data_IF_075281386570
#
_entry.id   IF_075281386570
#
_cell.length_a   1.000
_cell.length_b   1.000
_cell.length_c   1.000
_cell.angle_alpha   90.00
_cell.angle_beta   90.00
_cell.angle_gamma   90.00
#
_symmetry.space_group_name_H-M   'P 1'
#
loop_
_entity.id
_entity.type
_entity.pdbx_description
1 polymer ?
#
# COMPACT_ATOMS: atom_id res chain seq x y z
N UNK A 1 30.53 -18.73 -0.10
CA UNK A 1 29.94 -17.95 1.16
C UNK A 1 29.99 -16.24 0.86
N UNK A 2 29.00 -16.21 0.41
CA UNK A 2 28.75 -14.53 0.49
C UNK A 2 27.98 -14.39 1.55
N UNK A 3 28.59 -13.40 2.54
CA UNK A 3 28.42 -12.63 3.72
C UNK A 3 27.09 -12.20 2.91
N UNK A 4 25.68 -12.47 3.87
CA UNK A 4 24.89 -11.47 3.56
C UNK A 4 24.78 -10.02 4.60
N UNK A 5 24.87 -9.66 4.89
CA UNK A 5 25.44 -8.03 5.45
C UNK A 5 23.69 -7.85 5.71
N UNK A 6 23.21 -8.05 7.08
CA UNK A 6 21.94 -7.68 7.59
C UNK A 6 22.43 -6.72 8.01
N UNK A 7 22.31 -5.68 7.50
CA UNK A 7 22.32 -3.69 7.77
C UNK A 7 21.03 -4.14 8.90
N UNK A 8 21.56 -4.26 10.35
CA UNK A 8 20.63 -3.94 11.39
C UNK A 8 20.24 -2.32 11.01
N UNK A 9 19.23 -2.08 10.23
CA UNK A 9 18.82 -0.64 10.42
C UNK A 9 17.89 -0.29 12.14
N UNK A 10 19.26 0.37 13.00
CA UNK A 10 18.47 0.82 14.40
C UNK A 10 17.42 1.84 14.78
N UNK A 11 16.60 1.23 14.08
CA UNK A 11 15.06 1.55 14.05
C UNK A 11 14.52 1.24 15.22
N UNK A 12 14.36 2.22 16.00
CA UNK A 12 13.26 1.90 17.34
C UNK A 12 11.74 1.28 16.99
N UNK A 13 11.67 0.44 16.90
CA UNK A 13 9.79 -0.11 16.90
C UNK A 13 9.37 0.55 18.14
N UNK A 14 8.19 1.18 17.76
CA UNK A 14 7.30 1.66 19.20
C UNK A 14 6.09 1.45 18.95
N UNK A 15 4.99 1.17 20.02
CA UNK A 15 3.92 0.71 19.87
C UNK A 15 2.68 1.90 20.82
N UNK A 16 1.67 1.61 20.00
CA UNK A 16 0.12 2.55 20.54
C UNK A 16 -0.79 1.69 20.74
N UNK A 17 -1.93 1.81 21.50
CA UNK A 17 -3.00 1.06 21.70
C UNK A 17 -3.76 1.80 21.21
N UNK A 18 -4.73 0.71 20.26
CA UNK A 18 -6.56 1.05 19.76
C UNK A 18 -7.35 0.35 20.69
N UNK A 19 -8.11 0.71 21.90
CA UNK A 19 -8.60 -0.34 22.64
C UNK A 19 -7.60 -1.38 23.30
N UNK A 20 -7.87 -2.47 23.25
CA UNK A 20 -6.98 -3.73 23.29
C UNK A 20 -6.13 -4.40 22.86
N UNK A 21 -6.21 -3.72 21.41
CA UNK A 21 -5.60 -4.00 20.30
C UNK A 21 -3.95 -2.97 20.48
N UNK A 22 -2.95 -3.34 20.91
CA UNK A 22 -1.70 -3.32 20.46
C UNK A 22 -0.75 -3.01 19.10
N UNK A 23 -0.68 -1.64 18.32
CA UNK A 23 -0.42 -1.39 16.99
C UNK A 23 1.04 -0.89 17.23
N UNK A 24 1.87 -0.97 15.99
CA UNK A 24 3.42 -0.79 16.21
C UNK A 24 3.78 0.44 14.95
N UNK A 25 4.41 0.96 15.06
CA UNK A 25 5.46 1.92 13.70
C UNK A 25 6.76 2.45 14.31
N UNK A 26 7.35 2.68 12.93
CA UNK A 26 8.93 2.85 13.07
C UNK A 26 8.88 4.39 12.80
N UNK A 27 10.05 5.16 13.44
CA UNK A 27 9.52 6.78 12.95
C UNK A 27 11.75 6.88 12.63
N UNK A 28 11.75 7.81 12.16
CA UNK A 28 13.14 8.04 11.45
C UNK A 28 12.87 9.97 11.03
N UNK A 29 14.07 10.20 11.66
CA UNK A 29 14.46 11.95 10.70
C UNK A 29 13.98 12.76 11.74
N UNK A 30 13.93 13.87 11.44
CA UNK A 30 13.30 15.37 12.44
C UNK A 30 12.71 16.23 11.22
N UNK A 31 11.65 16.67 11.63
CA UNK A 31 10.32 17.93 10.58
C UNK A 31 9.28 17.67 10.81
N UNK A 32 8.60 18.35 9.90
CA UNK A 32 7.20 18.00 10.03
C UNK A 32 7.26 16.37 9.51
N UNK A 33 6.28 15.95 10.20
CA UNK A 33 5.43 14.53 10.32
C UNK A 33 4.73 14.07 8.98
N UNK A 34 5.71 13.02 8.60
CA UNK A 34 5.29 12.37 7.28
C UNK A 34 4.97 11.05 7.68
N UNK A 35 3.64 10.95 7.39
CA UNK A 35 3.53 9.24 8.01
C UNK A 35 3.38 8.76 6.41
N UNK A 36 3.63 7.14 6.17
CA UNK A 36 3.99 6.21 5.24
C UNK A 36 3.36 5.40 5.18
N UNK A 37 1.86 4.82 4.70
CA UNK A 37 1.07 3.90 4.85
C UNK A 37 1.17 2.59 3.76
N UNK A 38 1.78 1.86 3.72
CA UNK A 38 2.04 0.80 3.14
C UNK A 38 0.36 0.41 1.92
N UNK A 39 0.72 -0.70 0.85
CA UNK A 39 -0.05 -1.40 -0.33
C UNK A 39 -1.02 -2.54 0.79
N UNK A 40 -1.58 -2.83 -0.03
CA UNK A 40 -2.58 -4.35 0.31
C UNK A 40 -4.38 -4.19 0.11
N UNK A 41 -4.44 -4.32 1.24
CA UNK A 41 -4.43 -4.65 2.80
C UNK A 41 -3.82 -5.38 3.46
N UNK A 42 -3.05 -5.58 3.83
CA UNK A 42 -2.26 -6.48 4.48
C UNK A 42 -0.63 -6.62 3.72
N UNK A 43 -0.14 -5.60 3.57
CA UNK A 43 1.10 -5.41 3.00
C UNK A 43 2.41 -4.58 4.05
N UNK A 44 2.94 -5.75 4.49
CA UNK A 44 4.15 -5.54 5.65
C UNK A 44 5.05 -3.90 5.03
N UNK A 45 5.65 -3.07 6.26
CA UNK A 45 6.37 -2.30 5.93
C UNK A 45 7.79 -3.20 5.10
N UNK A 46 8.46 -2.64 4.25
CA UNK A 46 9.36 -3.50 3.40
C UNK A 46 9.75 -2.75 2.50
N UNK A 47 10.60 -2.50 1.69
CA UNK A 47 11.19 -1.66 0.43
C UNK A 47 10.07 -1.75 -0.36
N UNK A 48 9.45 -0.51 -1.08
CA UNK A 48 10.40 0.81 -0.96
C UNK A 48 10.23 2.03 0.46
N UNK A 49 9.51 1.14 1.31
CA UNK A 49 8.98 2.33 2.38
C UNK A 49 10.31 2.94 3.24
N UNK A 50 11.39 1.53 3.35
CA UNK A 50 12.44 2.16 4.43
C UNK A 50 13.14 3.07 3.67
N UNK A 51 13.53 2.52 2.30
CA UNK A 51 14.15 3.39 1.60
C UNK A 51 13.26 4.92 1.23
N UNK A 52 11.92 5.39 0.98
CA UNK A 52 11.43 6.44 1.00
C UNK A 52 11.71 7.36 2.50
N UNK A 53 11.73 6.61 3.53
CA UNK A 53 12.45 7.59 4.92
C UNK A 53 13.78 7.43 4.81
N UNK A 54 14.38 7.14 4.21
CA UNK A 54 16.12 7.27 4.30
C UNK A 54 16.21 8.41 3.40
N UNK A 55 15.67 8.53 2.14
CA UNK A 55 15.23 9.82 1.28
C UNK A 55 14.69 11.05 2.00
N UNK A 56 14.31 10.83 2.90
CA UNK A 56 13.32 12.09 3.49
C UNK A 56 13.88 12.43 4.73
N UNK A 57 14.64 11.11 5.46
CA UNK A 57 14.89 11.65 7.36
C UNK A 57 15.85 13.27 7.17
N UNK A 58 16.03 14.07 6.21
CA UNK A 58 17.06 14.94 6.49
C UNK A 58 15.98 16.05 6.62
N UNK A 59 14.59 16.01 6.35
CA UNK A 59 13.23 17.03 5.78
C UNK A 59 12.06 16.77 6.94
N UNK A 60 11.80 15.48 6.88
CA UNK A 60 11.08 14.88 7.62
C UNK A 60 10.97 13.79 8.95
N UNK A 61 10.23 14.03 9.75
CA UNK A 61 9.83 12.88 10.82
C UNK A 61 9.15 12.00 10.35
N UNK A 62 9.60 10.82 9.28
CA UNK A 62 9.18 9.66 8.49
C UNK A 62 8.19 8.79 9.51
N UNK A 63 7.17 8.54 9.59
CA UNK A 63 6.46 7.69 10.63
C UNK A 63 5.75 6.24 9.78
N UNK A 64 6.42 5.55 9.88
CA UNK A 64 5.86 3.86 8.69
C UNK A 64 5.24 3.19 10.03
N UNK A 65 3.67 3.32 9.78
CA UNK A 65 2.69 2.57 10.25
C UNK A 65 2.46 1.08 9.96
N UNK A 66 2.96 0.02 10.46
CA UNK A 66 2.25 -1.22 10.58
C UNK A 66 0.99 -1.34 10.82
N UNK A 67 -0.02 -1.63 9.95
CA UNK A 67 -0.80 -1.35 9.60
C UNK A 67 -2.36 -2.91 10.39
N UNK A 68 -3.46 -2.27 10.69
CA UNK A 68 -3.38 -3.68 11.45
C UNK A 68 -3.44 -4.95 10.38
N UNK A 69 -3.10 -5.93 10.99
CA UNK A 69 -3.16 -7.09 10.45
C UNK A 69 -2.38 -6.78 9.28
N UNK A 70 -1.13 -6.61 9.46
CA UNK A 70 0.07 -6.53 8.47
C UNK A 70 1.25 -6.10 9.45
N UNK A 71 2.78 -6.81 9.10
CA UNK A 71 3.80 -6.33 9.68
C UNK A 71 4.00 -6.89 11.11
N UNK A 72 4.13 -5.99 11.92
CA UNK A 72 4.31 -6.51 13.61
C UNK A 72 2.90 -6.08 14.12
N UNK A 73 1.88 -5.61 13.62
CA UNK A 73 0.77 -5.39 13.88
C UNK A 73 -0.15 -6.96 13.25
N UNK A 74 0.34 -7.84 13.03
CA UNK A 74 0.02 -8.69 12.00
C UNK A 74 -1.37 -9.68 12.78
N UNK A 75 -0.47 -9.50 14.71
CA UNK A 75 -1.36 -10.57 15.57
C UNK A 75 -2.83 -10.16 15.81
N UNK A 76 -3.82 -8.83 15.55
CA UNK A 76 -4.56 -8.49 15.07
C UNK A 76 -5.97 -9.18 14.62
N UNK A 77 -6.63 -9.48 15.43
CA UNK A 77 -7.64 -10.67 15.05
C UNK A 77 -8.26 -10.09 13.25
N UNK A 78 -8.69 -10.98 12.74
CA UNK A 78 -8.96 -10.49 11.20
C UNK A 78 -10.41 -11.33 11.18
N UNK A 79 -11.13 -10.13 11.47
CA UNK A 79 -13.05 -10.24 11.04
C UNK A 79 -13.52 -8.73 10.81
N UNK A 80 -14.94 -8.78 10.21
CA UNK A 80 -15.56 -7.62 10.03
C UNK A 80 -15.63 -6.43 11.22
N UNK A 81 -15.04 -6.85 12.03
CA UNK A 81 -15.40 -5.78 13.43
C UNK A 81 -14.03 -5.17 13.65
N UNK A 82 -12.16 -5.64 13.36
CA UNK A 82 -11.62 -5.31 13.26
C UNK A 82 -10.60 -4.79 12.00
N UNK A 83 -11.13 -5.67 10.68
CA UNK A 83 -10.95 -5.40 9.57
C UNK A 83 -12.36 -4.00 8.48
N UNK A 84 -11.76 -3.02 8.95
CA UNK A 84 -12.97 -2.08 8.26
C UNK A 84 -12.38 -1.17 7.81
N UNK A 85 -12.32 0.18 7.01
CA UNK A 85 -11.94 1.21 6.98
C UNK A 85 -11.69 2.27 8.13
N UNK A 86 -12.98 2.44 8.79
CA UNK A 86 -13.11 3.28 9.93
C UNK A 86 -12.14 2.88 11.38
N UNK A 87 -11.59 1.59 11.44
CA UNK A 87 -10.81 1.34 11.88
C UNK A 87 -9.25 1.37 11.76
N UNK A 88 -9.06 1.39 10.23
CA UNK A 88 -7.46 1.56 9.78
C UNK A 88 -7.72 3.22 9.99
N UNK A 89 -8.92 4.32 9.99
CA UNK A 89 -8.80 5.61 10.16
C UNK A 89 -8.66 5.76 11.60
N UNK A 90 -9.08 5.44 11.99
CA UNK A 90 -9.00 5.52 13.77
C UNK A 90 -7.34 5.01 14.19
N UNK A 91 -6.80 4.09 13.73
CA UNK A 91 -5.31 3.72 14.02
C UNK A 91 -4.94 4.75 13.94
N UNK A 92 -5.24 5.26 12.42
CA UNK A 92 -4.03 6.97 11.51
C UNK A 92 -4.10 7.57 12.97
N UNK A 93 -5.63 8.30 13.46
CA UNK A 93 -5.74 9.42 14.41
C UNK A 93 -5.20 9.43 15.94
N UNK A 94 -5.30 8.03 16.25
CA UNK A 94 -4.56 7.93 17.72
C UNK A 94 -2.96 7.78 17.64
N UNK A 95 -2.23 7.33 16.50
CA UNK A 95 -1.24 7.56 16.61
C UNK A 95 -0.74 9.15 15.90
N UNK A 96 -1.35 9.62 15.38
CA UNK A 96 -1.09 10.78 15.33
C UNK A 96 -1.44 11.61 16.69
N UNK A 97 -2.63 11.93 17.21
CA UNK A 97 -2.32 11.95 18.84
C UNK A 97 -1.39 11.49 20.01
N UNK A 98 -1.54 10.32 19.73
CA UNK A 98 -0.21 9.79 21.01
C UNK A 98 1.39 10.21 20.52
N UNK A 99 1.15 10.93 19.59
CA UNK A 99 2.57 11.97 18.57
C UNK A 99 2.51 13.29 18.98
N UNK A 100 1.16 13.52 19.41
CA UNK A 100 1.23 14.72 19.35
C UNK A 100 1.22 15.91 18.12
N UNK A 101 1.39 14.83 17.06
CA UNK A 101 1.43 15.36 15.84
C UNK A 101 0.32 16.77 15.50
N UNK A 102 0.23 17.98 15.30
CA UNK A 102 -1.07 18.90 15.01
C UNK A 102 -1.63 18.68 13.73
N UNK A 103 -0.40 18.46 12.85
CA UNK A 103 -0.96 17.97 11.55
C UNK A 103 0.06 17.19 10.56
N UNK A 104 -0.44 16.17 9.89
CA UNK A 104 0.79 15.04 9.07
C UNK A 104 0.77 15.50 7.62
N UNK A 105 1.56 15.35 6.90
CA UNK A 105 1.50 14.63 5.49
C UNK A 105 1.41 13.51 5.66
N UNK A 106 0.52 12.78 4.63
CA UNK A 106 0.19 11.44 4.20
C UNK A 106 0.89 10.70 3.04
N UNK A 107 1.42 10.03 2.64
CA UNK A 107 2.35 9.34 1.56
C UNK A 107 1.32 7.91 2.00
N UNK A 108 0.69 7.72 0.86
CA UNK A 108 -0.15 6.63 0.81
C UNK A 108 0.21 5.73 -0.46
N UNK A 109 0.66 4.51 -0.78
CA UNK A 109 0.92 3.58 -1.89
C UNK A 109 -0.18 2.70 -1.77
N UNK A 110 -0.78 2.21 -3.41
CA UNK A 110 -2.20 2.03 -3.29
C UNK A 110 -3.01 1.73 -2.51
N UNK A 111 -3.51 0.48 -1.68
CA UNK A 111 -4.19 0.80 -0.61
C UNK A 111 -4.00 2.08 0.09
N UNK A 112 -2.71 2.31 0.66
CA UNK A 112 -2.22 3.39 1.58
C UNK A 112 -2.99 4.31 0.89
N UNK A 113 -2.90 4.64 0.23
CA UNK A 113 -3.34 6.34 -0.71
C UNK A 113 -5.10 6.19 -0.99
N UNK A 114 -5.74 5.06 -0.81
CA UNK A 114 -7.44 5.02 -0.26
C UNK A 114 -7.27 5.22 1.20
N UNK A 115 -6.47 4.89 2.19
CA UNK A 115 -6.95 4.97 3.19
C UNK A 115 -6.42 7.13 3.77
N UNK A 116 -5.15 7.29 3.10
CA UNK A 116 -5.19 8.66 3.07
C UNK A 116 -6.09 9.94 2.52
N UNK A 117 -6.66 9.46 1.40
CA UNK A 117 -7.99 10.34 1.06
C UNK A 117 -8.87 10.07 1.58
N UNK A 118 -9.48 9.06 2.71
CA UNK A 118 -10.86 8.88 3.50
C UNK A 118 -10.03 9.31 4.91
N UNK A 119 -8.64 9.54 5.41
CA UNK A 119 -8.56 10.25 6.38
C UNK A 119 -8.50 11.73 6.35
N UNK A 120 -8.27 12.03 5.16
CA UNK A 120 -7.88 13.85 4.85
C UNK A 120 -9.53 14.21 4.57
N UNK A 121 -10.47 13.41 4.11
CA UNK A 121 -12.20 13.83 4.13
C UNK A 121 -12.59 13.80 5.67
N UNK A 122 -12.43 12.62 6.31
CA UNK A 122 -12.70 12.71 7.40
C UNK A 122 -12.10 13.72 8.84
N UNK A 123 -11.27 13.73 8.58
CA UNK A 123 -9.99 14.63 9.30
C UNK A 123 -9.67 15.98 8.61
N UNK A 124 -10.00 16.91 7.98
CA UNK A 124 -9.25 17.90 6.83
C UNK A 124 -8.48 19.14 7.71
N UNK A 125 -8.64 18.97 8.99
CA UNK A 125 -7.77 19.88 9.67
C UNK A 125 -6.31 19.13 10.22
N UNK A 126 -6.32 18.12 9.98
CA UNK A 126 -5.37 17.53 10.66
C UNK A 126 -4.55 17.15 9.43
N UNK A 127 -4.51 17.49 8.29
CA UNK A 127 -3.66 16.98 6.95
C UNK A 127 -3.29 18.00 6.50
N UNK A 128 -1.85 18.25 6.43
CA UNK A 128 -1.12 19.31 5.55
C UNK A 128 -1.02 19.14 3.84
N UNK A 129 -0.85 17.71 3.83
CA UNK A 129 -1.23 17.63 2.32
C UNK A 129 -1.11 15.73 2.24
N UNK A 130 -0.88 15.58 0.50
CA UNK A 130 -1.31 13.99 0.63
C UNK A 130 0.17 14.01 -0.91
N UNK A 131 0.56 12.86 -0.69
CA UNK A 131 0.97 12.11 -1.63
C UNK A 131 0.77 10.84 -1.97
N UNK A 132 -0.44 10.49 -3.26
CA UNK A 132 -0.67 9.37 -3.77
C UNK A 132 0.10 8.42 -4.58
N UNK A 133 0.74 7.59 -4.30
CA UNK A 133 1.24 6.79 -4.97
C UNK A 133 0.67 5.44 -5.65
N UNK A 134 0.22 5.37 -7.19
CA UNK A 134 -0.60 4.29 -7.41
C UNK A 134 -1.90 4.06 -6.96
N UNK A 135 -2.24 4.98 -6.04
CA UNK A 135 -3.60 5.01 -5.17
C UNK A 135 -4.69 4.19 -5.73
N UNK A 136 -4.70 3.65 -5.20
CA UNK A 136 -6.07 2.71 -5.35
C UNK A 136 -7.70 3.73 -5.29
N UNK A 137 -8.98 3.74 -6.08
CA UNK A 137 -9.92 4.58 -6.61
C UNK A 137 -10.84 4.80 -5.61
N UNK A 138 -11.04 6.36 -5.20
CA UNK A 138 -11.74 6.81 -4.79
C UNK A 138 -13.46 6.58 -4.60
N UNK A 139 -13.97 5.46 -5.68
CA UNK A 139 -15.14 4.82 -5.90
C UNK A 139 -14.94 3.97 -5.75
N UNK A 140 -16.38 3.23 -5.53
CA UNK A 140 -16.34 1.53 -6.04
C UNK A 140 -16.93 1.55 -7.34
N UNK A 141 -17.14 2.20 -7.92
CA UNK A 141 -17.49 2.30 -9.38
C UNK A 141 -15.82 1.64 -10.19
N UNK A 142 -14.86 2.22 -9.67
CA UNK A 142 -13.79 1.67 -10.18
C UNK A 142 -13.01 0.53 -9.80
N UNK A 143 -13.62 0.21 -8.70
CA UNK A 143 -13.19 -1.10 -7.65
C UNK A 143 -12.48 -2.31 -8.43
N UNK A 144 -13.57 -2.75 -9.84
CA UNK A 144 -13.73 -3.57 -10.72
C UNK A 144 -12.75 -3.27 -11.58
N UNK A 145 -12.50 -2.59 -11.82
CA UNK A 145 -11.91 -1.86 -12.97
C UNK A 145 -10.62 -2.38 -12.93
N UNK A 146 -9.66 -2.30 -11.79
CA UNK A 146 -8.55 -2.63 -11.08
C UNK A 146 -8.16 -4.25 -11.70
N UNK A 147 -9.41 -4.74 -11.29
CA UNK A 147 -9.18 -6.52 -11.53
C UNK A 147 -9.21 -6.67 -13.22
N UNK A 148 -9.68 -5.47 -14.13
CA UNK A 148 -9.92 -5.44 -15.37
C UNK A 148 -8.69 -5.66 -16.20
N UNK A 149 -8.44 -4.72 -15.22
CA UNK A 149 -6.34 -3.77 -15.86
C UNK A 149 -5.70 -5.17 -15.38
N UNK A 150 -5.64 -5.79 -14.73
CA UNK A 150 -4.90 -7.08 -13.94
C UNK A 150 -5.03 -8.26 -14.78
N UNK A 151 -5.77 -8.29 -14.90
CA UNK A 151 -6.49 -9.49 -16.77
C UNK A 151 -5.25 -9.25 -17.43
N UNK A 152 -5.68 -8.12 -17.46
CA UNK A 152 -5.71 -7.92 -19.59
C UNK A 152 -3.86 -7.89 -19.36
N UNK A 153 -3.25 -7.39 -18.82
CA UNK A 153 -1.85 -7.34 -18.62
C UNK A 153 -1.18 -8.58 -18.57
N UNK A 154 -1.99 -9.76 -18.76
CA UNK A 154 -1.10 -11.11 -18.69
C UNK A 154 -1.50 -11.65 -19.99
N UNK A 155 -0.71 -12.73 -20.74
CA UNK A 155 -0.91 -13.78 -21.54
C UNK A 155 -1.66 -14.64 -21.66
N UNK A 156 -2.21 -15.68 -22.57
CA UNK A 156 -3.42 -16.41 -22.70
C UNK A 156 -2.52 -17.52 -21.46
N UNK A 157 -1.36 -17.87 -21.61
CA UNK A 157 -0.33 -19.14 -21.25
C UNK A 157 -0.25 -18.26 -19.69
N UNK A 158 0.14 -17.00 -18.93
CA UNK A 158 0.40 -16.49 -17.91
C UNK A 158 -1.70 -17.06 -17.37
N UNK A 159 -2.62 -16.93 -18.28
CA UNK A 159 -3.76 -17.17 -17.27
C UNK A 159 -4.11 -18.25 -17.46
N UNK A 160 -3.85 -19.19 -18.14
CA UNK A 160 -3.90 -20.93 -18.05
C UNK A 160 -3.36 -21.13 -16.95
N UNK A 161 -1.80 -21.03 -16.78
CA UNK A 161 -1.17 -21.13 -15.76
C UNK A 161 -1.56 -20.95 -14.16
N UNK A 162 -2.40 -19.48 -14.26
CA UNK A 162 -2.93 -18.96 -13.29
C UNK A 162 -4.33 -19.85 -12.84
N UNK A 163 -4.99 -20.34 -13.34
CA UNK A 163 -6.25 -21.60 -13.46
C UNK A 163 -5.57 -22.47 -13.08
N UNK A 164 -4.29 -22.93 -13.56
CA UNK A 164 -4.18 -24.49 -13.33
C UNK A 164 -3.85 -24.50 -11.53
N UNK A 165 -2.79 -23.28 -10.75
CA UNK A 165 -2.17 -23.28 -10.28
C UNK A 165 -3.17 -23.12 -8.59
N UNK A 166 -4.26 -22.00 -9.20
CA UNK A 166 -5.79 -21.73 -8.56
C UNK A 166 -6.51 -22.89 -8.16
N UNK A 167 -6.61 -24.00 -8.93
CA UNK A 167 -7.01 -25.52 -8.78
C UNK A 167 -6.12 -25.92 -6.94
N UNK A 168 -4.86 -25.64 -7.59
CA UNK A 168 -4.20 -26.54 -6.33
C UNK A 168 -4.38 -26.04 -4.77
N UNK A 169 -4.67 -24.50 -5.02
CA UNK A 169 -4.77 -23.92 -3.47
C UNK A 169 -5.96 -23.50 -2.93
N UNK A 170 -7.30 -23.45 -4.08
CA UNK A 170 -8.59 -22.70 -3.65
C UNK A 170 -9.33 -23.79 -2.57
N UNK A 171 -8.80 -24.46 -2.01
CA UNK A 171 -9.57 -25.56 -1.26
C UNK A 171 -9.12 -24.92 0.04
N UNK A 172 -7.88 -24.25 0.41
CA UNK A 172 -7.64 -23.49 1.24
C UNK A 172 -8.28 -22.48 1.89
N UNK A 173 -8.07 -21.55 2.76
CA UNK A 173 -8.88 -20.50 3.29
C UNK A 173 -7.69 -19.48 3.21
N UNK A 174 -7.49 -18.10 3.17
CA UNK A 174 -6.61 -17.33 2.90
C UNK A 174 -5.84 -17.33 4.71
N UNK A 175 -6.66 -18.08 5.56
CA UNK A 175 -5.57 -18.55 6.99
C UNK A 175 -4.92 -19.32 6.93
N UNK A 176 -5.50 -20.57 6.57
CA UNK A 176 -4.94 -22.03 6.19
C UNK A 176 -3.74 -21.97 5.27
N UNK A 177 -3.64 -21.25 4.28
CA UNK A 177 -2.43 -20.69 3.39
C UNK A 177 -1.67 -19.81 4.46
N UNK A 178 -1.97 -19.10 4.92
CA UNK A 178 -1.10 -18.05 5.34
C UNK A 178 -0.29 -18.95 6.92
N UNK A 179 -1.24 -19.54 7.10
CA UNK A 179 -0.45 -20.97 8.54
C UNK A 179 0.61 -21.80 7.81
N UNK A 180 0.12 -22.38 6.72
CA UNK A 180 0.46 -23.20 6.02
C UNK A 180 2.26 -22.68 5.24
N UNK A 181 1.94 -21.40 5.50
CA UNK A 181 3.51 -20.86 4.61
C UNK A 181 4.34 -20.96 5.62
N UNK A 182 4.00 -20.57 6.77
CA UNK A 182 4.95 -20.55 8.16
C UNK A 182 5.75 -21.84 8.36
N UNK A 183 4.15 -23.08 8.54
CA UNK A 183 4.69 -24.21 9.11
C UNK A 183 5.60 -25.08 7.93
N UNK A 184 4.95 -25.17 6.49
CA UNK A 184 5.39 -25.91 5.55
C UNK A 184 5.67 -25.08 4.32
N UNK A 185 6.77 -24.07 4.09
CA UNK A 185 6.70 -23.52 2.70
C UNK A 185 6.87 -24.14 1.55
N UNK A 186 7.34 -25.61 1.67
CA UNK A 186 7.36 -26.19 0.41
C UNK A 186 5.95 -26.89 0.24
N UNK A 187 5.57 -26.88 0.98
CA UNK A 187 3.74 -27.21 0.52
C UNK A 187 3.04 -27.10 -0.91
N UNK A 188 2.66 -28.04 -1.54
CA UNK A 188 2.15 -27.96 -2.78
C UNK A 188 1.40 -27.02 -3.52
N UNK A 189 0.66 -26.40 -1.92
CA UNK A 189 -0.41 -25.61 -2.33
C UNK A 189 0.40 -23.94 -2.00
N UNK A 190 1.44 -24.03 -1.15
CA UNK A 190 2.26 -22.97 -0.99
C UNK A 190 2.80 -22.37 -2.14
N UNK A 191 3.24 -23.55 -2.64
CA UNK A 191 4.12 -23.51 -3.88
C UNK A 191 3.39 -22.83 -4.94
N UNK A 192 2.15 -23.61 -5.13
CA UNK A 192 1.12 -23.38 -6.11
C UNK A 192 0.85 -21.67 -5.96
N UNK A 193 0.61 -21.22 -4.83
CA UNK A 193 0.09 -20.09 -4.71
C UNK A 193 0.92 -19.17 -4.67
N UNK A 194 2.49 -19.32 -4.30
CA UNK A 194 3.74 -18.46 -4.84
C UNK A 194 3.93 -18.18 -6.30
N UNK A 195 3.53 -19.13 -6.74
CA UNK A 195 3.62 -19.27 -8.55
C UNK A 195 2.58 -18.28 -9.20
N UNK A 196 1.11 -18.41 -8.13
CA UNK A 196 0.08 -17.60 -9.35
C UNK A 196 0.86 -15.93 -8.95
N UNK A 197 1.07 -15.75 -7.61
CA UNK A 197 1.00 -14.43 -6.92
C UNK A 197 2.40 -13.93 -7.87
N UNK A 198 3.49 -14.57 -8.15
CA UNK A 198 4.39 -14.38 -8.73
C UNK A 198 4.42 -13.95 -10.33
N UNK A 199 3.10 -14.63 -10.94
CA UNK A 199 2.88 -14.12 -12.37
C UNK A 199 1.64 -12.28 -12.44
N UNK A 200 0.94 -12.63 -11.01
CA UNK A 200 0.55 -11.54 -10.46
C UNK A 200 1.22 -10.42 -10.53
N UNK A 201 2.92 -10.36 -9.20
CA UNK A 201 3.76 -9.26 -9.39
C UNK A 201 4.55 -8.91 -10.77
N UNK A 202 4.38 -9.59 -11.16
CA UNK A 202 5.05 -9.44 -12.89
C UNK A 202 4.35 -8.62 -13.81
N UNK A 203 3.21 -8.88 -14.13
CA UNK A 203 2.25 -7.83 -14.58
C UNK A 203 2.16 -6.56 -13.71
N UNK A 204 2.12 -6.25 -12.78
CA UNK A 204 2.22 -5.15 -12.09
C UNK A 204 3.64 -3.94 -12.55
N UNK A 205 4.70 -4.54 -13.04
CA UNK A 205 5.77 -4.26 -13.37
C UNK A 205 5.39 -4.07 -15.37
N UNK A 206 6.51 -2.88 -15.59
CA UNK A 206 6.36 -2.63 -16.98
C UNK A 206 7.71 -3.42 -17.67
N UNK A 207 8.63 -3.42 -16.86
CA UNK A 207 10.07 -4.62 -16.84
C UNK A 207 9.58 -5.81 -16.09
N UNK A 208 8.51 -6.65 -16.49
CA UNK A 208 8.64 -7.90 -15.69
C UNK A 208 9.62 -8.70 -15.88
N UNK A 209 11.37 -8.65 -15.87
CA UNK A 209 12.48 -9.38 -15.32
C UNK A 209 12.65 -8.69 -14.34
N UNK A 210 12.41 -7.12 -13.46
CA UNK A 210 12.83 -6.36 -12.62
C UNK A 210 11.69 -7.39 -11.00
N UNK A 211 10.21 -8.10 -11.64
CA UNK A 211 9.62 -8.80 -10.24
C UNK A 211 10.24 -9.36 -9.64
N UNK A 212 11.44 -9.99 -9.95
CA UNK A 212 12.38 -10.97 -8.88
C UNK A 212 12.95 -10.70 -7.70
N UNK A 213 13.67 -9.52 -7.81
CA UNK A 213 14.22 -8.31 -6.97
C UNK A 213 13.68 -8.82 -5.26
N UNK A 214 12.24 -8.38 -4.79
CA UNK A 214 11.99 -8.10 -3.56
C UNK A 214 10.73 -9.38 -3.45
N UNK A 215 10.27 -9.92 -4.18
CA UNK A 215 8.97 -10.96 -3.98
C UNK A 215 9.21 -12.06 -3.13
N UNK A 216 10.16 -12.27 -2.66
CA UNK A 216 10.41 -13.33 -1.50
C UNK A 216 9.60 -12.76 -0.47
N UNK A 217 10.27 -11.78 0.27
CA UNK A 217 10.49 -11.00 1.15
C UNK A 217 8.66 -10.64 1.16
N UNK A 218 7.97 -10.25 -0.06
CA UNK A 218 7.00 -9.40 -0.16
C UNK A 218 5.65 -10.78 -0.27
N UNK A 219 5.99 -11.70 -0.70
CA UNK A 219 5.16 -12.88 -0.68
C UNK A 219 5.20 -13.64 1.19
N UNK A 220 6.02 -14.09 1.54
CA UNK A 220 6.09 -13.72 3.02
C UNK A 220 5.73 -13.56 3.99
N UNK A 221 6.38 -11.97 3.60
CA UNK A 221 5.56 -11.00 4.54
C UNK A 221 4.37 -10.52 4.50
N UNK A 222 3.44 -10.83 3.59
CA UNK A 222 1.80 -10.31 3.27
C UNK A 222 1.29 -11.43 3.92
N UNK A 223 -0.52 -10.35 4.59
CA UNK A 223 -1.25 -11.20 5.27
C UNK A 223 -2.24 -11.04 4.36
N UNK A 224 -2.91 -11.97 3.53
CA UNK A 224 -4.02 -11.77 1.97
C UNK A 224 -4.92 -11.80 3.45
N UNK A 225 -5.16 -12.30 4.20
CA UNK A 225 -6.29 -11.84 4.66
C UNK A 225 -7.69 -10.78 5.09
N UNK A 226 -6.99 -9.89 5.07
CA UNK A 226 -7.49 -8.61 5.26
C UNK A 226 -8.60 -8.26 3.73
N UNK A 227 -8.10 -8.41 2.70
CA UNK A 227 -8.29 -8.45 1.47
C UNK A 227 -10.06 -8.62 1.44
N UNK A 228 -10.52 -9.57 1.61
CA UNK A 228 -11.95 -9.74 1.59
C UNK A 228 -12.87 -8.88 1.75
N UNK A 229 -12.15 -8.34 3.33
CA UNK A 229 -13.15 -7.80 4.56
C UNK A 229 -13.04 -6.69 3.63
N UNK A 230 -11.87 -5.92 3.40
CA UNK A 230 -12.13 -4.78 2.03
C UNK A 230 -13.13 -4.73 1.24
N UNK A 231 -12.52 -5.58 0.14
CA UNK A 231 -13.29 -5.60 -0.83
C UNK A 231 -15.25 -5.50 -0.76
N UNK A 232 -15.77 -6.72 0.52
CA UNK A 232 -16.54 -6.36 0.90
C UNK A 232 -17.44 -5.35 1.38
N UNK A 233 -16.38 -4.68 2.04
CA UNK A 233 -17.27 -3.27 2.63
C UNK A 233 -17.59 -2.00 1.11
N UNK A 234 -16.29 -2.50 0.38
CA UNK A 234 -15.94 -1.36 -0.45
C UNK A 234 -17.35 -1.47 -1.27
N UNK A 235 -17.67 -2.71 -1.97
CA UNK A 235 -18.76 -3.30 -2.91
C UNK A 235 -20.27 -3.66 -2.56
N UNK A 236 -20.39 -3.28 -0.72
CA UNK A 236 -21.44 -3.79 -0.32
C UNK A 236 -22.32 -2.47 0.03
N UNK A 237 -21.36 -1.63 0.37
CA UNK A 237 -21.58 -0.33 0.89
C UNK A 237 -21.69 0.78 -0.22
N UNK A 238 -21.38 0.68 -0.88
CA UNK A 238 -20.76 1.01 -2.86
C UNK A 238 -20.41 2.32 -2.32
N UNK A 239 -19.22 1.95 -1.86
CA UNK A 239 -18.15 3.23 -0.44
C UNK A 239 -17.98 4.26 -2.00
N UNK A 240 -18.04 5.50 -1.87
CA UNK A 240 -18.19 6.46 -2.64
C UNK A 240 -17.41 7.68 -1.62
N UNK A 241 -16.37 8.19 -1.97
CA UNK A 241 -15.61 9.70 -0.70
C UNK A 241 -15.72 11.01 -2.34
N UNK A 242 -15.29 10.75 -3.39
CA UNK A 242 -15.42 11.83 -4.88
C UNK A 242 -16.15 12.99 -4.38
N UNK A 243 -17.43 13.23 -3.64
CA UNK A 243 -18.04 13.97 -3.31
C UNK A 243 -17.07 15.48 -1.93
N UNK A 244 -16.69 14.81 -1.36
CA UNK A 244 -16.10 14.69 -0.15
C UNK A 244 -14.78 15.38 -0.54
N UNK A 245 -14.30 14.53 -1.20
CA UNK A 245 -12.52 14.72 -1.94
C UNK A 245 -12.38 16.02 -2.66
N UNK A 246 -13.29 16.64 -3.62
CA UNK A 246 -14.24 17.82 -4.11
C UNK A 246 -13.80 18.83 -2.91
N UNK A 247 -13.83 19.00 -1.48
CA UNK A 247 -13.79 20.09 -0.84
C UNK A 247 -12.99 20.50 -0.12
N UNK A 248 -11.79 19.62 -0.48
CA UNK A 248 -10.41 19.62 0.15
C UNK A 248 -9.55 20.19 -0.52
N UNK A 249 -9.01 21.43 0.03
CA UNK A 249 -8.02 22.26 -0.87
C UNK A 249 -6.59 22.01 -0.34
N UNK A 250 -5.89 20.55 -0.03
CA UNK A 250 -4.92 20.63 0.69
C UNK A 250 -3.64 20.30 -0.86
N UNK A 251 -2.10 20.15 -0.86
CA UNK A 251 -1.40 20.22 -1.79
C UNK A 251 -1.18 18.76 -1.85
N UNK A 252 -1.67 18.63 -3.07
CA UNK A 252 -1.46 16.68 -3.14
C UNK A 252 -0.77 16.51 -4.44
N UNK A 253 -0.05 15.43 -4.50
CA UNK A 253 0.59 14.45 -5.86
C UNK A 253 -0.04 13.82 -5.69
N UNK A 254 -0.33 13.12 -7.04
CA UNK A 254 -1.05 12.14 -7.86
C UNK A 254 0.20 11.63 -8.33
N UNK A 255 1.61 10.67 -7.97
CA UNK A 255 2.22 10.00 -9.19
C UNK A 255 1.67 8.83 -9.32
N UNK A 256 1.91 8.16 -10.89
CA UNK A 256 1.89 6.90 -11.19
C UNK A 256 2.67 6.25 -12.68
N UNK A 257 2.46 5.38 -12.62
CA UNK A 257 3.00 4.18 -13.89
C UNK A 257 2.21 4.20 -14.94
N UNK A 258 2.64 5.17 -16.04
CA UNK A 258 1.72 4.89 -17.19
C UNK A 258 1.35 3.33 -17.51
N UNK A 259 1.61 2.23 -17.34
CA UNK A 259 1.28 1.14 -17.15
C UNK A 259 0.89 0.36 -15.89
N UNK A 260 0.35 1.38 -14.97
CA UNK A 260 -0.18 0.97 -13.75
C UNK A 260 -1.48 0.56 -13.73
N UNK A 261 -1.87 -1.10 -13.11
CA UNK A 261 -2.54 -1.47 -13.22
C UNK A 261 -3.84 -0.68 -12.21
N UNK A 262 -3.43 -0.09 -11.58
CA UNK A 262 -5.02 0.93 -11.07
C UNK A 262 -5.52 1.49 -12.10
N UNK A 263 -4.84 2.02 -13.35
CA UNK A 263 -5.86 2.43 -14.72
C UNK A 263 -5.52 4.15 -14.44
N UNK A 264 -5.22 4.40 -16.18
CA UNK A 264 -5.75 5.74 -16.06
C UNK A 264 -7.03 6.50 -15.77
N UNK A 265 -8.26 5.87 -15.35
CA UNK A 265 -9.44 6.35 -15.21
C UNK A 265 -9.38 6.92 -13.91
N UNK A 266 -8.35 5.47 -12.73
CA UNK A 266 -8.34 6.15 -11.34
C UNK A 266 -7.97 7.38 -11.01
N UNK A 267 -6.51 7.56 -12.07
CA UNK A 267 -5.92 9.02 -11.63
C UNK A 267 -6.47 10.04 -12.16
N UNK A 268 -7.44 9.85 -13.28
CA UNK A 268 -8.22 10.70 -14.06
C UNK A 268 -9.40 11.66 -12.92
N UNK A 269 -9.97 10.75 -12.55
CA UNK A 269 -11.19 10.72 -11.02
C UNK A 269 -10.37 11.37 -10.13
N UNK A 270 -9.54 10.87 -9.66
CA UNK A 270 -8.54 11.64 -8.54
C UNK A 270 -8.32 12.99 -9.04
N UNK A 271 -7.80 13.23 -9.89
CA UNK A 271 -7.63 14.18 -10.49
C UNK A 271 -8.63 15.59 -10.40
N UNK A 272 -9.66 15.11 -10.91
CA UNK A 272 -11.16 15.55 -10.87
C UNK A 272 -11.70 16.19 -9.21
N UNK A 273 -11.71 15.21 -8.65
CA UNK A 273 -11.50 15.50 -6.99
C UNK A 273 -10.98 16.17 -6.39
N UNK A 274 -9.70 15.93 -6.62
CA UNK A 274 -8.90 16.56 -6.07
C UNK A 274 -7.75 18.12 -6.79
N UNK A 275 -8.73 19.57 -6.48
CA UNK A 275 -8.35 20.49 -6.98
C UNK A 275 -7.02 21.03 -7.18
N UNK A 276 -6.44 20.71 -5.80
CA UNK A 276 -5.10 21.22 -6.11
C UNK A 276 -3.95 19.93 -6.23
N UNK A 277 -4.04 19.40 -6.88
CA UNK A 277 -3.22 18.64 -7.41
C UNK A 277 -2.33 18.30 -8.21
N UNK A 278 -0.91 18.40 -8.36
CA UNK A 278 -0.05 18.12 -9.18
C UNK A 278 0.11 16.16 -9.46
N UNK A 279 -0.33 16.16 -11.00
CA UNK A 279 -0.31 15.04 -11.54
C UNK A 279 1.09 14.39 -12.26
N UNK A 280 1.87 13.78 -11.91
CA UNK A 280 3.00 13.15 -12.81
C UNK A 280 2.94 11.88 -13.12
N UNK A 281 3.61 11.39 -14.16
CA UNK A 281 3.65 10.12 -14.99
C UNK A 281 4.51 9.97 -14.44
N UNK A 282 4.89 8.59 -14.85
CA UNK A 282 6.54 8.17 -15.35
C UNK A 282 6.02 6.85 -16.07
N UNK A 283 6.98 7.39 -17.36
CA UNK A 283 6.64 6.94 -18.51
C UNK A 283 7.40 5.55 -18.10
N UNK A 284 7.27 4.39 -18.77
CA UNK A 284 7.74 2.59 -19.05
C UNK A 284 7.78 2.20 -17.58
N UNK A 285 6.63 2.46 -17.08
CA UNK A 285 6.74 2.18 -15.26
C UNK A 285 4.96 1.56 -15.47
N UNK A 286 5.01 0.72 -14.08
CA UNK A 286 3.81 -0.41 -13.96
C UNK A 286 3.48 0.23 -12.73
N UNK A 287 2.50 -0.72 -11.78
CA UNK A 287 2.76 -0.29 -10.29
C UNK A 287 3.75 0.42 -9.33
N UNK A 288 5.01 -0.51 -9.82
CA UNK A 288 5.90 -0.47 -8.68
C UNK A 288 7.16 0.07 -9.15
N UNK A 289 6.70 1.33 -9.43
CA UNK A 289 7.18 2.78 -9.57
C UNK A 289 8.89 2.58 -9.34
N UNK A 290 8.74 2.37 -7.86
CA UNK A 290 10.72 2.44 -7.48
C UNK A 290 11.33 1.33 -7.83
N UNK A 291 10.77 0.31 -8.70
CA UNK A 291 11.39 -0.80 -9.13
C UNK A 291 11.96 -0.70 -10.70
N UNK A 292 10.65 -0.03 -11.39
CA UNK A 292 10.66 -0.12 -12.85
C UNK A 292 11.32 1.30 -13.58
N UNK A 293 11.58 2.67 -12.15
CA UNK A 293 12.08 3.28 -12.85
C UNK A 293 12.66 4.48 -11.45
N UNK A 294 13.60 4.37 -10.97
CA UNK A 294 13.75 4.14 -9.54
C UNK A 294 14.43 5.60 -9.46
N UNK A 295 14.90 6.00 -10.25
CA UNK A 295 15.77 7.73 -10.19
C UNK A 295 14.49 8.72 -10.39
N UNK A 296 13.69 8.35 -11.65
CA UNK A 296 12.55 9.05 -11.53
C UNK A 296 11.61 9.54 -10.72
N UNK A 297 11.45 8.31 -10.14
CA UNK A 297 9.84 8.20 -8.88
C UNK A 297 10.90 8.87 -7.65
N UNK A 298 12.25 8.48 -7.51
CA UNK A 298 12.38 9.21 -5.99
C UNK A 298 12.98 10.43 -6.34
N UNK A 299 13.65 11.21 -7.62
CA UNK A 299 13.67 12.71 -8.05
C UNK A 299 11.79 13.39 -7.95
N UNK A 300 11.13 12.68 -8.60
CA UNK A 300 9.44 13.47 -8.21
C UNK A 300 9.42 13.57 -6.89
N UNK A 301 9.49 12.45 -5.66
CA UNK A 301 8.92 12.17 -5.08
C UNK A 301 9.46 13.01 -3.77
N UNK A 302 10.83 13.40 -3.82
CA UNK A 302 12.04 14.33 -3.02
C UNK A 302 11.75 15.68 -3.37
N UNK A 303 11.60 15.80 -4.87
CA UNK A 303 11.32 17.52 -5.60
C UNK A 303 10.19 18.06 -5.11
N UNK A 304 8.89 16.94 -5.31
CA UNK A 304 7.19 18.09 -4.31
C UNK A 304 7.66 17.91 -2.77
N UNK A 305 8.05 17.11 -2.07
CA UNK A 305 8.05 17.55 -0.92
C UNK A 305 9.00 18.19 -0.35
N UNK A 306 10.26 18.28 -0.81
CA UNK A 306 11.12 19.61 -0.66
C UNK A 306 10.34 20.76 -0.55
N UNK A 307 9.16 20.93 -1.62
CA UNK A 307 8.63 22.27 -1.84
C UNK A 307 7.62 22.32 -0.87
N UNK A 308 7.25 21.44 -0.41
CA UNK A 308 5.52 21.44 0.35
C UNK A 308 5.87 21.11 1.74
N UNK A 309 6.75 21.12 2.55
CA UNK A 309 7.32 20.58 4.13
C UNK A 309 6.12 20.73 4.92
#
# INVERSE_FOLDING_TARGET
MLLVMNCCYGQSVKSFSNADIQLFYEEKGKGPALYILTGGPGAPPQHPSYEIMDSLKATYTCVLLHQRGAGKSRHVPINEKTINIASYLKDIELLRQKRGDKQIMLLGISWGGLLAMNYSVLYPQHVSGLVLLGAAPPSYTLWNVLFDNQYTRRSISELDSMNMLQKIFSQKTDAELDSLKRADPLAKEVVAFKNFMAIHVRAMHYDRSKAAGNFEELFYGFNFQPIPYIDKEVMETRWDITSALKKLSIPVLILYGRQDDQGEATFFLQKQCLKNSEVRVIEKCGHIMWEDQPAEFYKILTSYLTKNP
#
